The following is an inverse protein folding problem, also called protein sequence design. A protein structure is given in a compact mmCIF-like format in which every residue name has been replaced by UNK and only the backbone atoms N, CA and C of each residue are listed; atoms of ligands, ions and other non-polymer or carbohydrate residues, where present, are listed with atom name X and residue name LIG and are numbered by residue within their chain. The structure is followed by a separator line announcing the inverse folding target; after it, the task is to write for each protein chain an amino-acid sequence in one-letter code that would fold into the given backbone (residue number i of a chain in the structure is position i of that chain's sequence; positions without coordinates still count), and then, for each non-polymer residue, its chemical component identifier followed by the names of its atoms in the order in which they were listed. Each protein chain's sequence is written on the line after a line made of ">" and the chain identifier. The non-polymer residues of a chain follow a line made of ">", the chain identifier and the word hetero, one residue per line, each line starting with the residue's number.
data_IF_783392040068
#
_entry.id   IF_783392040068
#
_cell.length_a   1.000
_cell.length_b   1.000
_cell.length_c   1.000
_cell.angle_alpha   90.00
_cell.angle_beta   90.00
_cell.angle_gamma   90.00
#
_symmetry.space_group_name_H-M   'P 1'
#
loop_
_entity.id
_entity.type
_entity.pdbx_description
1 polymer ?
#
# COMPACT_ATOMS: atom_id res chain seq x y z
N UNK A 1 -4.44 -29.03 2.32
CA UNK A 1 -5.80 -28.25 1.90
C UNK A 1 -4.71 -28.17 0.25
N UNK A 2 -5.77 -28.51 -0.59
CA UNK A 2 -4.57 -28.14 -1.88
C UNK A 2 -4.83 -26.95 -2.61
N UNK A 3 -3.98 -26.47 -2.43
CA UNK A 3 -3.95 -24.77 -3.24
C UNK A 3 -4.30 -24.75 -4.48
N UNK A 4 -5.57 -24.78 -5.23
CA UNK A 4 -5.48 -24.06 -6.25
C UNK A 4 -4.45 -23.73 -6.88
N UNK A 5 -4.09 -24.42 -8.17
CA UNK A 5 -3.21 -22.75 -8.57
C UNK A 5 -4.37 -22.31 -9.76
N UNK A 6 -4.57 -21.04 -9.20
CA UNK A 6 -5.23 -20.19 -10.16
C UNK A 6 -4.44 -20.06 -11.22
N UNK A 7 -5.18 -19.77 -12.27
CA UNK A 7 -4.23 -19.47 -13.35
C UNK A 7 -3.86 -17.78 -12.99
N UNK A 8 -2.06 -17.77 -13.15
CA UNK A 8 -1.69 -16.63 -12.85
C UNK A 8 -1.85 -15.75 -13.99
N UNK A 9 -2.78 -14.67 -14.12
CA UNK A 9 -3.28 -14.40 -15.49
C UNK A 9 -2.11 -12.54 -15.10
N UNK A 10 -1.89 -12.02 -13.78
CA UNK A 10 -1.04 -10.98 -13.99
C UNK A 10 0.36 -10.89 -13.40
N UNK A 11 1.29 -10.32 -13.82
CA UNK A 11 2.17 -10.12 -13.04
C UNK A 11 2.34 -8.99 -12.48
N UNK A 12 2.87 -8.61 -11.16
CA UNK A 12 3.28 -7.61 -10.23
C UNK A 12 4.72 -7.33 -9.82
N UNK A 13 4.83 -6.12 -9.70
CA UNK A 13 5.75 -5.93 -8.52
C UNK A 13 5.12 -5.42 -7.42
N UNK A 14 6.46 -5.53 -6.17
CA UNK A 14 5.58 -5.19 -4.92
C UNK A 14 6.97 -4.06 -4.47
N UNK A 15 6.37 -2.82 -4.24
CA UNK A 15 7.04 -1.74 -3.66
C UNK A 15 7.20 -1.06 -2.26
N UNK A 16 8.25 -0.98 -1.54
CA UNK A 16 8.07 -0.74 0.21
C UNK A 16 7.14 -2.16 0.51
N UNK A 17 7.60 -3.19 0.23
CA UNK A 17 7.01 -4.35 0.16
C UNK A 17 6.29 -4.46 1.86
N UNK A 18 7.25 -4.30 2.56
CA UNK A 18 7.27 -4.45 4.18
C UNK A 18 7.56 -6.04 4.54
N UNK A 19 6.48 -6.86 5.33
CA UNK A 19 6.61 -8.50 5.09
C UNK A 19 5.97 -9.12 4.18
N UNK A 20 5.02 -8.27 3.04
CA UNK A 20 4.72 -8.92 1.69
C UNK A 20 2.78 -9.15 1.80
N UNK A 21 2.62 -8.31 2.88
CA UNK A 21 0.96 -7.93 2.91
C UNK A 21 0.49 -7.39 1.36
N UNK A 22 0.52 -6.92 0.81
CA UNK A 22 -0.04 -6.65 -0.35
C UNK A 22 0.33 -7.60 -1.42
N UNK A 23 1.65 -7.94 -1.58
CA UNK A 23 2.10 -9.23 -2.36
C UNK A 23 0.81 -10.19 -1.76
N UNK A 24 0.42 -11.20 -1.14
CA UNK A 24 -0.12 -12.26 -0.69
C UNK A 24 -1.88 -11.51 -0.96
N UNK A 25 -2.45 -10.53 -1.11
CA UNK A 25 -3.52 -9.95 -1.08
C UNK A 25 -3.60 -10.09 -2.84
N UNK A 26 -2.71 -9.59 -3.39
CA UNK A 26 -2.63 -10.07 -4.52
C UNK A 26 -2.56 -11.70 -5.30
N UNK A 27 -1.68 -12.39 -4.82
CA UNK A 27 -1.69 -13.52 -5.41
C UNK A 27 -2.67 -14.13 -5.03
N UNK A 28 -3.46 -14.06 -3.67
CA UNK A 28 -4.46 -14.66 -3.46
C UNK A 28 -5.96 -14.46 -4.67
N UNK A 29 -5.64 -13.57 -5.58
CA UNK A 29 -6.59 -12.69 -6.28
C UNK A 29 -5.98 -13.32 -8.00
N UNK A 30 -4.85 -14.14 -8.05
CA UNK A 30 -4.22 -14.22 -9.31
C UNK A 30 -3.71 -13.57 -10.08
N UNK A 31 -2.71 -12.25 -9.15
CA UNK A 31 -1.78 -12.11 -9.52
C UNK A 31 -0.16 -13.19 -9.13
N UNK A 32 1.25 -12.51 -9.76
CA UNK A 32 2.36 -13.53 -9.75
C UNK A 32 3.05 -12.13 -9.11
N UNK A 33 3.99 -12.02 -8.35
CA UNK A 33 4.61 -11.33 -7.89
C UNK A 33 6.00 -11.64 -8.55
N UNK A 34 6.92 -10.87 -9.39
CA UNK A 34 7.62 -11.02 -10.38
C UNK A 34 9.04 -10.23 -9.67
N UNK A 35 9.17 -9.49 -9.00
CA UNK A 35 10.13 -8.53 -8.22
C UNK A 35 9.34 -8.04 -6.88
N UNK A 36 10.35 -7.13 -5.84
CA UNK A 36 9.85 -6.50 -4.97
C UNK A 36 10.98 -5.77 -4.26
N UNK A 37 10.60 -4.90 -3.87
CA UNK A 37 11.35 -4.10 -2.99
C UNK A 37 11.24 -2.95 -1.27
N UNK A 38 12.46 -3.65 -0.64
CA UNK A 38 11.96 -3.01 0.47
C UNK A 38 13.52 -3.14 0.95
N UNK A 39 14.06 -1.64 1.89
CA UNK A 39 15.05 -1.50 2.21
C UNK A 39 15.01 -1.73 4.10
N UNK A 40 14.29 -1.86 5.10
CA UNK A 40 14.08 -2.50 6.06
C UNK A 40 14.48 -3.54 6.05
N UNK A 41 15.84 -4.42 6.76
CA UNK A 41 16.48 -5.37 6.91
C UNK A 41 15.90 -6.29 7.63
N UNK A 42 14.72 -6.18 8.74
CA UNK A 42 14.27 -6.50 9.47
C UNK A 42 12.75 -7.82 8.66
N UNK A 43 12.59 -6.48 7.98
CA UNK A 43 11.04 -6.54 6.98
C UNK A 43 11.59 -7.33 6.05
N UNK A 44 12.63 -7.01 5.81
CA UNK A 44 13.67 -8.13 3.95
C UNK A 44 14.13 -9.41 4.87
N UNK A 45 14.29 -9.79 5.73
CA UNK A 45 14.40 -10.94 6.69
C UNK A 45 12.91 -11.71 6.77
N UNK A 46 11.85 -11.32 7.02
CA UNK A 46 10.77 -11.63 7.41
C UNK A 46 10.00 -12.06 6.05
N UNK A 47 10.25 -11.09 5.05
CA UNK A 47 10.18 -11.19 3.57
C UNK A 47 10.39 -12.83 2.96
N UNK A 48 11.65 -12.48 3.13
CA UNK A 48 12.69 -14.15 2.66
C UNK A 48 12.06 -15.26 3.19
N UNK A 49 11.93 -15.27 4.46
CA UNK A 49 10.92 -16.36 5.09
C UNK A 49 9.61 -16.61 4.70
N UNK A 50 8.62 -15.53 4.53
CA UNK A 50 7.63 -15.86 3.35
C UNK A 50 7.55 -16.72 2.28
N UNK A 51 8.31 -15.64 1.38
CA UNK A 51 8.32 -15.47 0.16
C UNK A 51 9.57 -16.40 -0.69
N UNK A 52 10.57 -16.51 0.38
CA UNK A 52 11.94 -17.54 -0.13
C UNK A 52 12.48 -16.34 -1.19
N UNK A 53 12.31 -15.23 -1.18
CA UNK A 53 12.89 -14.11 -2.48
C UNK A 53 13.27 -13.07 -1.54
N UNK A 54 14.57 -12.44 -2.01
CA UNK A 54 14.93 -11.08 -1.27
C UNK A 54 14.99 -10.05 -1.80
N UNK A 55 13.90 -9.47 -1.19
CA UNK A 55 13.58 -7.94 -1.83
C UNK A 55 15.55 -7.22 -2.84
N UNK A 56 14.86 -6.40 -3.52
CA UNK A 56 15.67 -5.40 -4.21
C UNK A 56 16.64 -4.92 -3.68
N UNK A 57 16.30 -3.94 -2.15
CA UNK A 57 16.29 -3.09 -1.77
C UNK A 57 15.67 -1.63 -1.76
N UNK A 58 16.73 -0.75 -1.88
CA UNK A 58 16.37 0.12 -2.22
C UNK A 58 15.55 1.03 -3.41
N UNK A 59 14.51 1.15 -3.77
CA UNK A 59 13.81 2.04 -4.69
C UNK A 59 14.67 2.84 -5.46
N UNK A 60 15.75 3.97 -4.97
CA UNK A 60 16.37 5.17 -5.16
C UNK A 60 17.28 4.24 -6.67
N UNK A 61 18.06 3.29 -6.03
CA UNK A 61 18.87 2.29 -7.02
C UNK A 61 18.32 1.51 -8.05
N UNK A 62 16.50 1.19 -7.97
CA UNK A 62 15.92 0.23 -8.91
C UNK A 62 16.12 1.18 -10.51
N UNK A 63 16.69 0.60 -11.60
CA UNK A 63 16.53 1.08 -12.76
C UNK A 63 15.02 0.29 -13.76
N UNK A 64 14.68 1.45 -14.02
CA UNK A 64 13.57 0.60 -15.45
C UNK A 64 13.96 -0.76 -15.34
N UNK A 65 15.65 -0.13 -16.17
CA UNK A 65 15.84 -1.72 -17.20
C UNK A 65 15.84 -2.79 -16.26
N UNK A 66 16.10 -3.17 -15.14
CA UNK A 66 16.58 -4.27 -14.04
C UNK A 66 15.04 -4.66 -13.86
N UNK A 67 14.09 -4.18 -14.24
CA UNK A 67 12.46 -4.94 -13.89
C UNK A 67 12.37 -5.65 -15.16
N UNK A 68 11.35 -7.15 -15.58
CA UNK A 68 11.30 -7.26 -15.93
C UNK A 68 9.84 -6.86 -16.16
N UNK A 69 9.40 -7.41 -17.42
CA UNK A 69 8.12 -6.44 -17.71
C UNK A 69 7.09 -7.26 -16.69
N UNK A 70 5.80 -5.73 -16.34
CA UNK A 70 4.79 -6.32 -15.43
C UNK A 70 3.19 -5.67 -15.24
N UNK A 71 2.41 -6.45 -15.35
CA UNK A 71 1.55 -5.69 -15.69
C UNK A 71 0.47 -4.70 -14.37
N UNK A 72 1.15 -4.66 -13.32
CA UNK A 72 0.54 -4.14 -11.85
C UNK A 72 1.98 -3.73 -10.72
N UNK A 73 1.75 -2.34 -10.93
CA UNK A 73 2.74 -1.91 -10.09
C UNK A 73 2.06 -1.52 -8.59
N UNK A 74 2.37 -2.23 -7.52
CA UNK A 74 1.90 -1.79 -5.67
C UNK A 74 2.78 -1.10 -4.87
N UNK A 75 2.63 -0.18 -4.36
CA UNK A 75 3.58 0.40 -3.43
C UNK A 75 2.92 0.90 -2.26
N UNK A 76 3.30 0.85 -0.67
CA UNK A 76 2.49 1.05 0.13
C UNK A 76 4.36 2.14 1.03
N UNK A 77 4.09 3.17 0.24
CA UNK A 77 5.46 4.32 -0.18
C UNK A 77 5.08 4.93 1.52
N UNK A 78 6.42 5.63 2.50
CA UNK A 78 6.04 5.95 3.61
C UNK A 78 5.15 7.51 3.19
N UNK A 79 4.95 8.63 4.25
CA UNK A 79 4.34 9.18 3.99
C UNK A 79 5.71 10.45 5.17
N UNK A 80 6.09 11.50 3.33
CA UNK A 80 7.13 12.00 3.68
C UNK A 80 7.04 13.71 3.12
N UNK A 81 7.47 14.54 3.91
CA UNK A 81 7.32 15.93 3.31
C UNK A 81 7.57 16.14 1.79
N UNK A 82 6.67 16.82 0.95
CA UNK A 82 6.98 17.09 -0.31
C UNK A 82 7.42 18.87 0.06
N UNK A 83 9.24 18.44 -0.52
CA UNK A 83 10.00 19.74 -0.23
C UNK A 83 9.24 20.69 -1.54
N UNK A 84 8.84 22.23 -1.54
CA UNK A 84 8.31 23.02 -1.94
C UNK A 84 9.20 23.58 -3.24
N UNK A 85 10.36 23.10 -3.04
CA UNK A 85 11.47 23.49 -3.92
C UNK A 85 11.39 22.83 -5.48
N UNK A 86 10.99 21.80 -5.28
CA UNK A 86 10.96 21.05 -6.55
C UNK A 86 9.40 21.06 -7.22
N UNK A 87 8.31 21.71 -6.65
CA UNK A 87 6.78 21.33 -7.23
C UNK A 87 7.50 23.08 -8.73
N UNK A 88 8.34 23.51 -8.91
CA UNK A 88 8.36 24.91 -9.43
C UNK A 88 9.22 24.26 -10.76
N UNK A 89 9.75 23.26 -10.89
CA UNK A 89 10.51 22.57 -11.99
C UNK A 89 10.08 21.42 -12.59
N UNK A 90 8.83 20.73 -12.38
CA UNK A 90 8.47 19.80 -13.00
C UNK A 90 9.01 18.03 -12.39
N UNK A 91 9.07 17.27 -13.42
CA UNK A 91 9.36 15.86 -13.30
C UNK A 91 10.70 15.69 -12.35
N UNK A 92 11.71 16.21 -12.80
CA UNK A 92 13.50 16.50 -13.32
C UNK A 92 13.64 17.17 -11.79
N UNK A 93 13.46 17.34 -10.74
CA UNK A 93 13.94 18.09 -10.12
C UNK A 93 13.01 17.84 -8.70
N UNK A 94 12.58 16.97 -8.69
CA UNK A 94 11.45 16.23 -7.33
C UNK A 94 12.39 15.28 -6.91
N UNK A 95 13.48 15.33 -7.23
CA UNK A 95 14.72 14.08 -6.25
C UNK A 95 14.06 14.45 -4.94
N UNK A 96 13.92 13.49 -4.05
CA UNK A 96 13.54 13.72 -2.88
C UNK A 96 12.52 12.72 -2.85
N UNK A 97 11.58 12.56 -3.02
CA UNK A 97 10.42 11.98 -1.82
C UNK A 97 10.18 10.49 -2.57
N UNK A 98 9.81 9.21 -1.46
CA UNK A 98 9.78 8.06 -2.17
C UNK A 98 8.53 8.16 -3.28
N UNK A 99 7.49 8.70 -3.22
CA UNK A 99 6.44 8.70 -3.76
C UNK A 99 6.87 8.84 -5.69
N UNK A 100 7.79 10.11 -5.77
CA UNK A 100 8.64 10.32 -7.06
C UNK A 100 9.35 9.08 -7.42
N UNK A 101 9.90 8.06 -6.88
CA UNK A 101 10.54 6.88 -7.04
C UNK A 101 9.51 5.97 -7.81
N UNK A 102 8.42 5.80 -7.39
CA UNK A 102 7.50 5.17 -8.15
C UNK A 102 7.03 5.87 -9.10
N UNK A 103 6.42 7.14 -9.42
CA UNK A 103 5.87 7.65 -10.29
C UNK A 103 7.29 7.78 -11.63
N UNK A 104 8.16 7.78 -11.52
CA UNK A 104 9.31 7.43 -12.40
C UNK A 104 9.08 6.19 -12.98
N UNK A 105 8.85 4.97 -12.01
CA UNK A 105 8.76 3.62 -12.39
C UNK A 105 7.70 3.14 -13.33
N UNK A 106 6.83 3.78 -12.96
CA UNK A 106 5.27 4.05 -13.60
C UNK A 106 5.42 4.54 -15.17
N UNK A 107 5.62 5.57 -14.87
CA UNK A 107 6.10 6.38 -16.12
C UNK A 107 7.36 5.44 -17.00
N UNK A 108 8.07 5.13 -16.75
CA UNK A 108 9.29 4.27 -17.61
C UNK A 108 8.65 2.76 -18.07
N UNK A 109 7.84 2.22 -17.46
CA UNK A 109 7.37 0.82 -17.69
C UNK A 109 5.61 0.68 -17.87
N UNK A 110 5.39 2.12 -17.69
CA UNK A 110 3.62 2.00 -18.61
C UNK A 110 2.51 0.86 -17.71
N UNK A 111 2.41 0.66 -16.20
CA UNK A 111 2.18 -1.04 -16.28
C UNK A 111 0.35 -0.65 -16.38
N UNK A 112 -0.14 -1.54 -16.54
CA UNK A 112 -2.08 -1.90 -17.37
C UNK A 112 -2.24 -0.70 -15.86
N UNK A 113 -2.16 -1.39 -14.63
CA UNK A 113 -2.81 -0.85 -13.16
C UNK A 113 -1.49 -0.37 -12.29
N UNK A 114 -2.05 0.36 -10.84
CA UNK A 114 -1.23 0.81 -10.01
C UNK A 114 -2.00 0.68 -8.65
N UNK A 115 -1.46 0.20 -7.63
CA UNK A 115 -2.31 0.19 -6.36
C UNK A 115 -1.15 1.15 -5.31
N UNK A 116 -1.78 2.09 -5.25
CA UNK A 116 -1.00 3.14 -3.89
C UNK A 116 -1.74 2.68 -2.72
N UNK A 117 -0.73 2.14 -1.33
CA UNK A 117 -1.17 2.73 -0.28
C UNK A 117 -0.43 3.65 0.82
N UNK A 118 -0.90 4.40 1.80
CA UNK A 118 -0.49 5.28 2.69
C UNK A 118 -1.46 5.39 3.60
N UNK A 119 -0.83 6.42 4.94
CA UNK A 119 -1.55 6.40 5.94
C UNK A 119 -2.37 7.37 5.31
N UNK A 120 -4.13 7.70 6.55
CA UNK A 120 -4.87 8.50 6.25
C UNK A 120 -4.32 9.76 6.59
N UNK A 121 -3.45 10.09 7.22
CA UNK A 121 -2.68 11.91 6.92
C UNK A 121 -2.28 12.40 6.01
N UNK A 122 -2.07 11.55 5.07
CA UNK A 122 -1.77 11.80 3.55
C UNK A 122 -2.53 12.99 2.50
N UNK A 123 -3.68 12.76 3.27
CA UNK A 123 -4.81 13.69 2.83
C UNK A 123 -4.89 15.02 2.67
N UNK A 124 -4.65 15.32 4.21
CA UNK A 124 -4.58 16.76 5.09
C UNK A 124 -3.17 17.22 5.32
N UNK A 125 -2.27 16.10 4.65
CA UNK A 125 -0.64 16.46 5.06
C UNK A 125 -0.57 17.99 4.30
N UNK A 126 -0.05 18.97 4.66
CA UNK A 126 0.51 20.33 4.53
C UNK A 126 -0.82 20.63 3.96
N UNK A 127 -1.93 20.97 4.64
CA UNK A 127 -3.45 21.78 4.30
C UNK A 127 -3.62 21.07 3.28
N UNK A 128 -3.40 19.75 2.63
CA UNK A 128 -4.39 19.12 1.47
C UNK A 128 -2.94 19.29 0.27
N UNK A 129 -1.83 19.80 0.03
CA UNK A 129 -1.29 20.12 -1.09
C UNK A 129 -0.31 18.93 -1.16
N UNK A 130 -0.31 17.84 -0.30
CA UNK A 130 0.53 16.76 -0.73
C UNK A 130 -0.09 16.15 -1.60
N UNK A 131 -1.23 15.96 -1.26
CA UNK A 131 -2.62 14.76 -1.93
C UNK A 131 -2.66 15.79 -3.57
N UNK A 132 -2.29 16.86 -3.18
CA UNK A 132 -3.09 17.92 -5.12
C UNK A 132 -1.67 17.24 -5.70
N UNK A 133 -0.56 17.59 -5.14
CA UNK A 133 0.56 17.13 -5.90
C UNK A 133 0.72 15.43 -6.88
N UNK A 134 0.39 14.60 -5.47
CA UNK A 134 0.09 13.04 -6.25
C UNK A 134 -0.85 13.00 -7.30
N UNK A 135 -2.15 13.82 -7.07
CA UNK A 135 -3.09 13.61 -7.96
C UNK A 135 -2.57 14.16 -9.38
N UNK A 136 -2.03 15.24 -9.49
CA UNK A 136 -1.69 16.23 -10.69
C UNK A 136 -0.14 15.12 -10.97
N UNK A 137 0.64 14.70 -10.46
CA UNK A 137 1.62 13.54 -11.21
C UNK A 137 1.14 12.63 -11.78
N UNK A 138 0.00 12.48 -11.56
CA UNK A 138 -0.94 10.63 -11.81
C UNK A 138 -2.17 11.32 -12.89
N UNK A 139 -2.37 12.40 -12.53
CA UNK A 139 -3.01 12.85 -14.26
C UNK A 139 -2.05 12.69 -15.58
N UNK A 140 -0.62 13.11 -15.23
CA UNK A 140 0.65 13.42 -16.10
C UNK A 140 1.45 12.32 -16.80
N UNK A 141 0.70 10.80 -15.96
CA UNK A 141 1.31 9.86 -16.05
C UNK A 141 -0.01 8.89 -16.92
N UNK A 142 -0.67 9.85 -17.73
CA UNK A 142 -1.99 8.72 -18.33
C UNK A 142 -2.65 7.73 -17.55
N UNK A 143 -3.38 7.80 -16.62
CA UNK A 143 -3.93 6.81 -15.50
C UNK A 143 -5.27 7.78 -15.76
N UNK A 144 -6.45 6.87 -15.42
CA UNK A 144 -7.86 7.41 -15.04
C UNK A 144 -7.35 6.78 -13.34
N UNK A 145 -7.78 7.61 -12.67
CA UNK A 145 -7.64 6.63 -11.02
C UNK A 145 -8.46 7.19 -10.05
N UNK A 146 -8.89 7.07 -8.83
CA UNK A 146 -9.56 7.38 -7.93
C UNK A 146 -8.78 6.99 -6.69
N UNK A 147 -9.18 7.39 -5.35
CA UNK A 147 -8.93 6.88 -4.23
C UNK A 147 -9.75 7.23 -2.73
N UNK A 148 -9.71 6.50 -1.40
CA UNK A 148 -10.55 5.89 -1.01
C UNK A 148 -9.77 5.92 0.63
N UNK A 149 -10.40 6.56 1.74
CA UNK A 149 -9.62 6.21 2.77
C UNK A 149 -10.55 4.90 3.14
N UNK A 150 -9.82 3.79 3.78
CA UNK A 150 -10.84 2.67 3.83
C UNK A 150 -10.09 2.01 5.20
N UNK A 151 -11.08 1.88 5.96
CA UNK A 151 -10.77 1.52 7.51
C UNK A 151 -11.18 0.31 7.43
N UNK A 152 -9.96 -0.71 7.64
CA UNK A 152 -9.75 -2.37 7.77
C UNK A 152 -10.48 -3.03 8.91
N UNK A 153 -11.37 -2.52 9.70
CA UNK A 153 -12.66 -2.91 10.55
C UNK A 153 -14.09 -2.67 9.57
N UNK A 154 -13.89 -2.16 8.33
CA UNK A 154 -15.11 -2.33 7.91
C UNK A 154 -15.39 -3.32 6.73
N UNK A 155 -14.11 -4.25 6.67
CA UNK A 155 -14.07 -4.74 5.86
C UNK A 155 -13.69 -6.17 6.39
N UNK A 156 -14.16 -6.48 7.34
CA UNK A 156 -13.91 -7.84 8.28
C UNK A 156 -12.86 -8.26 8.94
N UNK A 157 -11.78 -7.24 9.53
CA UNK A 157 -10.90 -7.32 10.17
C UNK A 157 -10.65 -7.09 11.27
N UNK A 158 -10.35 -7.62 12.22
CA UNK A 158 -10.69 -6.84 13.73
C UNK A 158 -9.39 -6.11 14.22
N UNK A 159 -9.47 -4.50 13.25
CA UNK A 159 -8.58 -3.91 13.37
C UNK A 159 -9.01 -2.87 13.01
N UNK A 160 -9.06 -1.39 13.99
CA UNK A 160 -9.16 -0.03 13.52
C UNK A 160 -7.92 0.64 12.64
N UNK A 161 -7.93 0.45 11.12
CA UNK A 161 -6.45 0.85 11.01
C UNK A 161 -7.19 1.25 9.25
N UNK A 162 -6.96 3.20 9.62
CA UNK A 162 -7.52 3.91 8.29
C UNK A 162 -6.10 3.96 7.64
N UNK A 163 -6.50 3.86 6.01
CA UNK A 163 -5.35 3.97 4.89
C UNK A 163 -6.08 4.47 3.74
N UNK A 164 -5.06 5.52 3.51
CA UNK A 164 -5.94 6.04 2.01
C UNK A 164 -5.17 4.72 0.84
N UNK A 165 -6.15 4.49 0.10
CA UNK A 165 -6.10 3.52 -1.00
C UNK A 165 -6.22 4.20 -2.47
N UNK A 166 -5.80 3.91 -3.23
CA UNK A 166 -5.52 4.80 -4.69
C UNK A 166 -5.41 3.52 -5.39
N UNK A 167 -6.38 3.75 -6.81
CA UNK A 167 -6.21 2.51 -7.60
C UNK A 167 -6.20 3.52 -9.09
N UNK A 168 -5.54 2.82 -9.88
CA UNK A 168 -5.52 3.66 -11.44
C UNK A 168 -5.34 2.71 -12.45
N UNK A 169 -6.06 3.07 -13.71
CA UNK A 169 -6.05 1.91 -14.61
C UNK A 169 -5.39 2.83 -16.32
N UNK A 170 -4.24 2.43 -16.81
CA UNK A 170 -3.82 3.24 -18.08
C UNK A 170 -4.90 3.39 -18.55
N UNK A 171 -5.61 4.61 -19.19
CA UNK A 171 -6.31 5.01 -20.02
C UNK A 171 -6.65 4.59 -21.23
N UNK A 172 -5.73 3.65 -22.24
CA UNK A 172 -6.39 3.02 -23.31
C UNK A 172 -6.43 1.61 -23.11
N UNK A 173 -6.92 1.58 -21.37
CA UNK A 173 -7.78 0.19 -20.97
C UNK A 173 -9.34 0.10 -21.09
N UNK A 174 -9.84 1.62 -21.26
CA UNK A 174 -11.00 2.46 -21.27
C UNK A 174 -11.89 1.13 -20.11
N UNK A 175 -10.68 1.52 -18.87
CA UNK A 175 -11.56 1.65 -17.44
C UNK A 175 -11.63 3.22 -16.73
N UNK A 176 -13.02 3.01 -15.69
CA UNK A 176 -13.44 4.35 -15.60
C UNK A 176 -13.62 3.81 -14.22
N UNK A 177 -13.91 4.94 -13.34
CA UNK A 177 -14.47 4.85 -12.07
C UNK A 177 -16.04 5.20 -11.65
N UNK A 178 -16.96 4.70 -10.77
CA UNK A 178 -17.99 4.92 -9.90
C UNK A 178 -18.19 6.33 -10.06
N UNK A 179 -19.28 7.21 -10.78
CA UNK A 179 -19.35 8.92 -10.74
C UNK A 179 -18.24 9.19 -11.14
N UNK A 180 -17.74 8.95 -12.42
CA UNK A 180 -16.44 9.29 -13.11
C UNK A 180 -17.29 9.83 -14.78
N UNK A 181 -17.17 10.90 -15.26
CA UNK A 181 -17.79 11.34 -16.26
C UNK A 181 -17.14 10.72 -17.77
N UNK A 182 -17.75 10.27 -18.49
CA UNK A 182 -17.80 9.61 -19.41
C UNK A 182 -17.80 8.55 -19.93
N UNK A 183 -17.11 7.69 -21.24
CA UNK A 183 -18.22 6.42 -21.38
C UNK A 183 -17.16 5.38 -21.49
N UNK A 184 -16.87 4.31 -20.23
CA UNK A 184 -16.13 3.36 -19.95
C UNK A 184 -16.55 1.81 -20.38
N UNK A 185 -15.62 1.51 -20.73
CA UNK A 185 -15.83 -0.16 -21.12
C UNK A 185 -16.38 -1.10 -19.70
N UNK A 186 -15.25 -0.52 -19.08
CA UNK A 186 -15.45 -1.35 -17.56
C UNK A 186 -15.51 0.00 -16.11
N UNK A 187 -16.62 -0.50 -15.64
CA UNK A 187 -16.29 0.76 -14.00
C UNK A 187 -15.84 0.04 -12.64
N UNK A 188 -14.91 1.06 -12.37
CA UNK A 188 -14.27 -0.08 -11.28
C UNK A 188 -15.22 0.77 -10.17
N UNK A 189 -14.95 -0.16 -9.42
CA UNK A 189 -16.16 0.21 -7.71
C UNK A 189 -15.28 -0.19 -6.58
N UNK A 190 -15.20 0.74 -5.84
CA UNK A 190 -14.47 0.31 -4.56
C UNK A 190 -15.17 -0.80 -3.59
N UNK A 191 -14.97 -1.55 -3.17
CA UNK A 191 -15.50 -2.49 -2.30
C UNK A 191 -16.66 -1.88 -1.04
N UNK A 192 -17.51 -2.46 -1.22
CA UNK A 192 -18.46 -2.04 -0.10
C UNK A 192 -18.40 -2.68 0.98
N UNK A 193 -18.77 -2.03 2.60
CA UNK A 193 -18.62 -1.99 3.76
C UNK A 193 -18.73 -3.50 4.04
N UNK A 194 -18.55 -4.64 5.08
CA UNK A 194 -18.99 -5.41 5.25
C UNK A 194 -19.10 -5.82 6.93
N UNK A 195 -19.59 -7.02 7.24
CA UNK A 195 -19.74 -7.01 8.71
C UNK A 195 -18.76 -7.36 8.96
N UNK A 196 -17.95 -6.71 10.43
CA UNK A 196 -17.18 -7.97 11.04
C UNK A 196 -17.09 -9.64 11.23
N UNK A 197 -16.54 -10.28 10.77
CA UNK A 197 -16.77 -11.63 10.99
C UNK A 197 -15.94 -12.06 12.49
N UNK A 198 -15.37 -11.87 12.64
CA UNK A 198 -14.30 -11.67 14.03
C UNK A 198 -14.08 -11.09 14.97
N UNK A 199 -13.98 -11.16 16.13
CA UNK A 199 -13.54 -10.07 17.49
C UNK A 199 -12.13 -10.26 17.50
N UNK A 200 -11.46 -9.12 18.40
CA UNK A 200 -10.04 -9.43 18.39
C UNK A 200 -9.80 -10.96 19.46
N UNK A 201 -10.72 -11.43 20.18
CA UNK A 201 -10.53 -12.45 20.76
C UNK A 201 -10.45 -13.50 20.21
N UNK A 202 -10.99 -13.84 18.87
CA UNK A 202 -11.19 -15.06 18.08
C UNK A 202 -10.22 -15.34 17.69
N UNK A 203 -8.66 -14.24 17.50
CA UNK A 203 -7.56 -14.80 16.32
C UNK A 203 -6.14 -14.29 17.57
N UNK A 204 -6.94 -14.41 19.02
CA UNK A 204 -5.96 -14.37 20.05
C UNK A 204 -5.35 -15.71 20.22
N UNK A 205 -3.99 -15.98 20.37
CA UNK A 205 -3.28 -17.65 20.44
C UNK A 205 -3.98 -17.15 22.13
N UNK A 206 -4.44 -18.71 22.68
CA UNK A 206 -4.81 -19.04 24.03
C UNK A 206 -3.41 -19.53 24.78
N UNK A 207 -2.44 -19.85 24.12
CA UNK A 207 -1.36 -20.31 24.87
C UNK A 207 -0.10 -19.80 24.28
N UNK A 208 0.43 -18.74 24.55
CA UNK A 208 1.64 -18.27 24.27
C UNK A 208 2.74 -18.50 25.05
N UNK A 209 4.28 -18.38 25.02
CA UNK A 209 5.44 -19.17 25.42
C UNK A 209 5.66 -17.71 26.31
N UNK A 210 6.12 -17.73 27.52
CA UNK A 210 6.57 -16.48 28.52
C UNK A 210 8.01 -16.26 27.29
N UNK A 211 8.89 -16.38 26.66
CA UNK A 211 9.24 -15.54 26.30
C UNK A 211 8.76 -14.67 24.88
N UNK A 212 7.39 -14.60 25.08
CA UNK A 212 6.97 -13.58 24.20
C UNK A 212 6.40 -12.57 25.02
N UNK A 213 6.15 -12.78 26.70
CA UNK A 213 5.94 -11.66 27.22
C UNK A 213 6.58 -10.49 27.48
N UNK A 214 5.72 -9.32 27.50
CA UNK A 214 6.57 -7.79 27.56
C UNK A 214 7.48 -7.69 28.81
N UNK A 215 8.34 -7.36 29.13
CA UNK A 215 8.96 -7.03 30.35
C UNK A 215 8.41 -5.87 31.18
N UNK A 216 7.85 -5.72 32.54
CA UNK A 216 7.27 -5.24 33.53
C UNK A 216 7.42 -3.57 33.69
N UNK A 217 8.25 -3.33 33.23
CA UNK A 217 8.17 -1.84 32.60
C UNK A 217 7.19 -1.64 31.27
N UNK A 218 7.07 -2.00 30.53
CA UNK A 218 6.40 -2.23 29.19
C UNK A 218 4.61 -2.38 29.77
N UNK A 219 4.45 -3.63 30.65
CA UNK A 219 3.57 -3.89 30.84
C UNK A 219 2.75 -2.55 32.15
N UNK A 220 3.44 -2.57 32.82
CA UNK A 220 3.35 -0.97 33.42
C UNK A 220 2.81 0.11 33.04
N UNK A 221 3.69 0.44 31.73
CA UNK A 221 3.70 1.35 30.75
C UNK A 221 1.99 1.18 30.02
N UNK A 222 1.61 0.03 29.08
CA UNK A 222 0.80 -0.34 28.71
C UNK A 222 -0.59 -0.05 29.93
N UNK A 223 -0.65 -0.09 31.04
CA UNK A 223 -1.40 -0.48 32.36
C UNK A 223 -1.90 1.21 32.34
N UNK A 224 -0.88 1.79 32.87
CA UNK A 224 -0.68 3.46 33.07
C UNK A 224 -1.65 4.24 31.63
N UNK A 225 -1.53 3.46 30.36
CA UNK A 225 -2.07 3.50 28.90
C UNK A 225 -3.33 3.22 28.73
N UNK A 226 -3.90 2.60 29.36
CA UNK A 226 -4.84 2.11 29.27
C UNK A 226 -5.98 2.41 30.22
N UNK A 227 -5.75 2.62 31.44
CA UNK A 227 -6.37 3.59 32.67
C UNK A 227 -6.72 4.77 31.94
N UNK A 228 -6.25 5.81 31.18
CA UNK A 228 -6.17 7.01 30.98
C UNK A 228 -7.32 6.90 29.97
N UNK A 229 -7.36 5.74 29.18
CA UNK A 229 -8.59 6.11 28.18
C UNK A 229 -9.49 5.43 28.72
N UNK A 230 -10.00 4.11 29.82
CA UNK A 230 -11.19 4.10 30.85
C UNK A 230 -11.61 6.02 31.02
N UNK A 231 -11.26 6.52 30.84
CA UNK A 231 -11.72 7.93 31.66
C UNK A 231 -12.34 8.71 30.56
N UNK A 232 -12.61 8.37 29.24
CA UNK A 232 -13.14 8.76 28.15
C UNK A 232 -12.15 10.19 27.29
N UNK A 233 -12.26 10.37 26.07
CA UNK A 233 -11.42 11.48 25.07
C UNK A 233 -12.09 12.59 25.86
N UNK A 234 -11.26 13.35 26.65
CA UNK A 234 -11.27 14.34 27.13
C UNK A 234 -11.56 15.77 25.46
#
# INVERSE_FOLDING_TARGET
>A
MTRMIRNMKYRMIDLFAGIGGIRIAFEENGAKCVKSSEIDKYACDTYEKNFHEMPLGDITKIKPEDLTDFDIITAGFPCQPFSLGGLRKGFEDTRGTLFFEVARLIKAKKPKAFFLENVEGIVNHDSGKTISVIENVLHDLDYNFQWRVMNASDYGTPQNRKRWYCVGFRKDLDIGFEGQEGKFKVIYNFPSKCVLKFKVKDVIEANVSDSYSVSETCERNINTYVEKFKEGPR
#
